data_IF_936557961099
#
_entry.id   IF_936557961099
#
_cell.length_a   1.000
_cell.length_b   1.000
_cell.length_c   1.000
_cell.angle_alpha   90.00
_cell.angle_beta   90.00
_cell.angle_gamma   90.00
#
_symmetry.space_group_name_H-M   'P 1'
#
loop_
_entity.id
_entity.type
_entity.pdbx_description
1 polymer ?
#
# COMPACT_ATOMS: atom_id res chain seq x y z
N UNK A 1 -57.99 -13.56 -30.68
CA UNK A 1 -56.60 -13.57 -31.00
C UNK A 1 -55.41 -14.03 -30.18
N UNK A 2 -54.51 -14.95 -30.18
CA UNK A 2 -53.40 -15.39 -29.08
C UNK A 2 -52.53 -14.07 -29.50
N UNK A 3 -52.31 -13.24 -28.30
CA UNK A 3 -50.94 -12.49 -28.93
C UNK A 3 -49.35 -12.80 -28.78
N UNK A 4 -48.58 -13.00 -29.71
CA UNK A 4 -47.39 -13.69 -29.47
C UNK A 4 -46.46 -12.54 -28.71
N UNK A 5 -46.05 -12.84 -27.64
CA UNK A 5 -45.17 -11.44 -27.16
C UNK A 5 -42.95 -12.30 -27.19
N UNK A 6 -42.76 -10.94 -27.91
CA UNK A 6 -41.15 -11.77 -27.89
C UNK A 6 -40.64 -11.23 -26.45
N UNK A 7 -39.53 -12.28 -26.10
CA UNK A 7 -39.20 -12.03 -24.85
C UNK A 7 -37.39 -11.94 -25.15
N UNK A 8 -36.90 -10.90 -24.83
CA UNK A 8 -35.65 -10.58 -24.77
C UNK A 8 -34.50 -12.11 -24.40
N UNK A 9 -33.78 -12.98 -24.79
CA UNK A 9 -33.06 -13.57 -24.07
C UNK A 9 -32.35 -13.23 -22.82
N UNK A 10 -32.00 -13.84 -21.57
CA UNK A 10 -31.13 -13.73 -20.52
C UNK A 10 -32.28 -13.00 -19.33
N UNK A 11 -32.68 -11.84 -20.07
CA UNK A 11 -33.70 -10.30 -19.35
C UNK A 11 -35.36 -10.77 -18.90
N UNK A 12 -35.35 -11.60 -19.33
CA UNK A 12 -36.69 -11.76 -19.56
C UNK A 12 -37.59 -10.68 -19.97
N UNK A 13 -37.18 -9.29 -20.39
CA UNK A 13 -37.56 -8.39 -20.74
C UNK A 13 -38.67 -8.59 -22.07
N UNK A 14 -40.23 -8.35 -21.89
CA UNK A 14 -41.07 -8.40 -22.87
C UNK A 14 -40.59 -7.36 -23.64
N UNK A 15 -40.76 -7.56 -24.78
CA UNK A 15 -40.93 -5.98 -26.40
C UNK A 15 -42.18 -5.75 -26.11
N UNK A 16 -42.48 -4.53 -25.36
CA UNK A 16 -43.94 -4.24 -25.55
C UNK A 16 -44.72 -3.51 -26.97
N UNK A 17 -45.83 -4.84 -27.60
CA UNK A 17 -46.37 -4.49 -28.85
C UNK A 17 -47.69 -3.27 -27.94
N UNK A 18 -47.54 -2.25 -29.70
CA UNK A 18 -49.02 -1.23 -29.36
C UNK A 18 -50.32 -2.17 -29.10
N UNK A 19 -51.27 -1.67 -28.06
CA UNK A 19 -52.11 -2.51 -28.20
C UNK A 19 -52.77 -2.86 -26.55
N UNK A 20 -53.82 -3.55 -26.25
CA UNK A 20 -54.38 -4.00 -25.15
C UNK A 20 -53.71 -4.31 -23.93
N UNK A 21 -52.39 -4.58 -24.02
CA UNK A 21 -51.43 -5.17 -23.33
C UNK A 21 -50.02 -4.05 -23.00
N UNK A 22 -50.09 -3.46 -23.81
CA UNK A 22 -48.65 -2.57 -23.47
C UNK A 22 -48.20 -2.01 -22.40
N UNK A 23 -49.30 -1.55 -21.32
CA UNK A 23 -48.92 -0.57 -20.14
C UNK A 23 -48.80 -1.87 -18.82
N UNK A 24 -49.22 -3.05 -19.75
CA UNK A 24 -48.90 -4.25 -18.51
C UNK A 24 -47.84 -4.70 -18.76
N UNK A 25 -47.08 -4.85 -20.24
CA UNK A 25 -45.93 -5.79 -20.60
C UNK A 25 -44.82 -4.68 -20.11
N UNK A 26 -45.42 -3.12 -19.75
CA UNK A 26 -43.92 -1.89 -19.33
C UNK A 26 -44.33 -2.54 -17.89
N UNK A 27 -44.98 -2.48 -16.94
CA UNK A 27 -45.30 -2.78 -15.43
C UNK A 27 -44.53 -4.15 -15.04
N UNK A 28 -44.71 -5.17 -16.04
CA UNK A 28 -43.81 -6.09 -15.67
C UNK A 28 -42.17 -6.03 -16.08
N UNK A 29 -41.82 -5.45 -17.05
CA UNK A 29 -40.10 -5.03 -17.28
C UNK A 29 -39.77 -4.24 -16.29
N UNK A 30 -40.55 -3.09 -15.94
CA UNK A 30 -40.22 -2.56 -14.73
C UNK A 30 -40.36 -3.32 -13.51
N UNK A 31 -41.40 -4.27 -12.96
CA UNK A 31 -40.67 -5.31 -12.14
C UNK A 31 -39.22 -5.79 -12.06
N UNK A 32 -39.39 -6.71 -13.13
CA UNK A 32 -38.24 -7.25 -13.38
C UNK A 32 -37.03 -6.51 -13.34
N UNK A 33 -36.97 -5.06 -14.04
CA UNK A 33 -35.78 -4.26 -13.78
C UNK A 33 -35.04 -3.86 -12.62
N UNK A 34 -36.04 -3.60 -11.37
CA UNK A 34 -36.41 -2.94 -10.23
C UNK A 34 -35.88 -4.90 -9.28
N UNK A 35 -36.37 -5.85 -9.64
CA UNK A 35 -35.82 -7.09 -8.54
C UNK A 35 -34.11 -6.93 -9.22
N UNK A 36 -33.96 -7.08 -10.64
CA UNK A 36 -32.53 -7.02 -10.94
C UNK A 36 -31.87 -6.06 -10.33
N UNK A 37 -31.77 -5.21 -10.02
CA UNK A 37 -31.28 -4.13 -9.29
C UNK A 37 -31.00 -4.62 -7.68
N UNK A 38 -32.13 -4.47 -6.91
CA UNK A 38 -32.29 -5.09 -5.90
C UNK A 38 -31.12 -6.59 -5.66
N UNK A 39 -31.31 -7.50 -6.51
CA UNK A 39 -30.19 -8.10 -6.30
C UNK A 39 -28.87 -8.23 -6.68
N UNK A 40 -28.50 -7.16 -7.37
CA UNK A 40 -27.09 -6.55 -7.52
C UNK A 40 -26.39 -5.61 -5.96
N UNK A 41 -27.33 -5.59 -5.58
CA UNK A 41 -27.43 -4.65 -4.52
C UNK A 41 -26.73 -5.45 -3.37
N UNK A 42 -27.82 -6.34 -3.54
CA UNK A 42 -27.88 -7.47 -2.49
C UNK A 42 -26.42 -8.25 -2.78
N UNK A 43 -25.92 -8.55 -3.57
CA UNK A 43 -25.14 -9.57 -3.90
C UNK A 43 -23.68 -8.40 -3.63
N UNK A 44 -23.77 -7.09 -4.04
CA UNK A 44 -22.39 -6.29 -3.19
C UNK A 44 -22.53 -6.06 -1.98
N UNK A 45 -23.54 -6.21 -1.14
CA UNK A 45 -23.63 -6.30 0.01
C UNK A 45 -23.10 -7.76 0.67
N UNK A 46 -23.30 -8.04 -0.15
CA UNK A 46 -23.16 -9.83 0.98
C UNK A 46 -21.60 -10.14 0.05
N UNK A 47 -20.91 -9.80 -0.44
CA UNK A 47 -19.69 -9.76 -1.09
C UNK A 47 -19.09 -8.77 0.00
N UNK A 48 -19.93 -7.52 0.31
CA UNK A 48 -19.04 -6.90 1.31
C UNK A 48 -19.01 -7.04 3.02
N UNK A 49 -20.32 -7.71 2.98
CA UNK A 49 -20.02 -8.33 4.21
C UNK A 49 -19.29 -9.90 4.49
N UNK A 50 -19.04 -10.68 3.12
CA UNK A 50 -18.20 -11.90 3.40
C UNK A 50 -16.82 -11.31 4.22
N UNK A 51 -16.30 -12.12 4.97
CA UNK A 51 -15.09 -11.81 5.49
C UNK A 51 -13.86 -12.20 5.11
N UNK A 52 -14.14 -13.18 3.85
CA UNK A 52 -13.05 -13.62 3.23
C UNK A 52 -12.99 -12.59 1.98
N UNK A 53 -13.94 -11.79 1.31
CA UNK A 53 -13.64 -10.89 0.67
C UNK A 53 -13.25 -9.71 1.20
N UNK A 54 -13.61 -9.23 2.45
CA UNK A 54 -13.67 -8.46 3.55
C UNK A 54 -11.97 -8.79 3.63
N UNK A 55 -11.11 -9.65 3.61
CA UNK A 55 -9.80 -10.14 3.90
C UNK A 55 -8.77 -10.20 2.65
N UNK A 56 -9.29 -10.16 1.35
CA UNK A 56 -8.73 -10.36 0.43
C UNK A 56 -8.42 -8.58 0.26
N UNK A 57 -9.80 -7.76 0.18
CA UNK A 57 -9.90 -6.45 0.14
C UNK A 57 -9.52 -5.41 1.29
N UNK A 58 -8.80 -5.94 2.79
CA UNK A 58 -8.88 -5.74 4.00
C UNK A 58 -7.29 -5.59 3.24
N UNK A 59 -6.60 -4.26 3.81
CA UNK A 59 -4.86 -4.23 4.20
C UNK A 59 -4.38 -5.80 4.87
N UNK A 60 -3.56 -6.46 3.87
CA UNK A 60 -2.59 -7.53 4.03
C UNK A 60 -1.33 -7.13 5.55
N UNK A 61 -1.64 -5.71 5.35
CA UNK A 61 -0.26 -5.64 7.05
C UNK A 61 0.64 -4.87 5.83
N UNK A 62 0.30 -4.71 4.69
CA UNK A 62 1.40 -4.52 3.75
C UNK A 62 1.27 -3.16 2.94
N UNK A 63 2.15 -1.84 3.74
CA UNK A 63 1.74 -0.75 3.07
C UNK A 63 3.73 -0.39 3.07
N UNK A 64 3.54 0.68 1.96
CA UNK A 64 5.12 0.59 1.75
C UNK A 64 5.24 1.64 0.68
N UNK A 65 6.13 1.87 -0.38
CA UNK A 65 6.70 2.42 -1.91
C UNK A 65 6.91 1.07 -2.43
N UNK A 66 6.20 0.90 -3.58
CA UNK A 66 6.21 -0.57 -4.76
C UNK A 66 7.57 0.54 -5.76
N UNK A 67 7.07 1.13 -6.27
CA UNK A 67 8.09 1.92 -7.42
C UNK A 67 8.19 3.86 -7.06
N UNK A 68 8.76 4.13 -7.93
CA UNK A 68 8.74 5.95 -7.98
C UNK A 68 9.21 6.51 -6.63
N UNK A 69 8.56 7.22 -6.34
CA UNK A 69 8.47 8.17 -4.68
C UNK A 69 9.65 8.53 -4.36
N UNK A 70 10.72 8.67 -5.45
CA UNK A 70 12.10 9.18 -5.13
C UNK A 70 11.99 10.44 -4.62
N UNK A 71 12.81 10.55 -3.31
CA UNK A 71 12.98 11.98 -2.30
C UNK A 71 14.56 12.37 -2.90
N UNK A 72 14.53 13.83 -3.05
CA UNK A 72 15.18 14.69 -3.53
C UNK A 72 15.54 15.88 -2.66
N UNK A 73 17.22 16.46 -2.23
CA UNK A 73 17.02 17.55 -1.95
C UNK A 73 16.50 18.80 -2.16
N UNK A 74 16.63 20.09 -1.72
CA UNK A 74 16.17 21.07 -2.42
C UNK A 74 16.69 22.48 -1.68
N UNK A 75 16.39 23.61 -2.35
CA UNK A 75 16.95 24.83 -1.88
C UNK A 75 15.60 25.47 -0.92
N UNK A 76 14.74 24.63 -0.46
CA UNK A 76 13.31 24.90 0.38
C UNK A 76 13.46 23.91 1.45
N UNK A 77 12.42 24.10 2.34
CA UNK A 77 11.97 23.18 3.12
C UNK A 77 10.82 22.21 2.55
N UNK A 78 10.67 22.42 0.92
CA UNK A 78 9.64 21.60 0.36
C UNK A 78 11.12 20.38 -0.45
N UNK A 79 11.01 18.93 0.12
CA UNK A 79 11.48 18.09 -0.85
C UNK A 79 11.14 17.80 -1.90
N UNK A 80 12.08 17.59 -3.51
CA UNK A 80 11.48 16.97 -4.28
C UNK A 80 11.22 15.00 -4.52
N UNK A 81 9.60 15.51 -5.25
CA UNK A 81 9.56 13.74 -5.08
C UNK A 81 8.90 13.21 -6.18
N UNK A 82 8.98 12.29 -6.64
CA UNK A 82 8.67 11.63 -8.41
C UNK A 82 7.47 11.49 -7.80
N UNK A 83 6.87 10.78 -8.81
CA UNK A 83 5.44 10.47 -9.04
C UNK A 83 6.11 8.45 -9.24
N UNK A 84 4.83 7.25 -8.66
CA UNK A 84 5.09 6.38 -7.78
C UNK A 84 3.90 5.38 -8.19
N UNK A 85 4.29 4.22 -7.56
CA UNK A 85 2.98 3.68 -7.25
C UNK A 85 3.44 2.80 -5.38
N UNK A 86 2.78 3.55 -4.62
CA UNK A 86 2.34 2.87 -2.72
C UNK A 86 1.61 1.83 -2.83
N UNK A 87 1.02 1.82 -1.41
CA UNK A 87 -0.11 0.67 -0.71
C UNK A 87 0.16 1.70 0.56
N UNK A 88 -1.32 1.88 0.61
CA UNK A 88 -1.29 2.64 2.52
C UNK A 88 -3.03 1.76 2.52
N UNK A 89 -2.69 1.58 4.00
CA UNK A 89 -4.08 1.22 4.40
C UNK A 89 -5.11 0.05 3.60
N UNK A 90 -4.07 -0.37 2.66
CA UNK A 90 -5.55 -1.44 1.94
C UNK A 90 -5.56 -0.68 0.35
N UNK A 91 -5.26 0.45 0.10
CA UNK A 91 -5.09 1.34 -0.88
C UNK A 91 -4.33 1.53 -1.98
N UNK A 92 -4.25 1.14 -3.34
CA UNK A 92 -2.90 1.69 -3.95
C UNK A 92 -3.20 3.13 -4.26
N UNK A 93 -2.17 3.93 -4.17
CA UNK A 93 -1.65 5.24 -4.56
C UNK A 93 -0.94 5.50 -5.81
N UNK A 94 -1.02 5.89 -7.17
CA UNK A 94 -0.78 6.19 -8.25
C UNK A 94 -0.81 6.85 -9.15
N UNK A 95 -0.14 8.60 -8.30
CA UNK A 95 -0.83 9.71 -9.16
C UNK A 95 0.08 9.73 -10.49
N UNK A 96 -0.72 10.35 -11.78
CA UNK A 96 -0.12 10.66 -13.07
C UNK A 96 0.83 11.77 -12.73
N UNK A 97 1.54 12.74 -11.54
CA UNK A 97 2.32 13.69 -11.65
C UNK A 97 2.58 13.70 -10.35
N UNK A 98 3.99 13.89 -10.29
CA UNK A 98 4.47 14.21 -9.10
C UNK A 98 3.78 14.60 -8.05
N UNK A 99 3.25 14.39 -6.65
CA UNK A 99 2.68 15.08 -5.58
C UNK A 99 3.04 16.13 -5.22
N UNK A 100 2.56 16.88 -4.98
CA UNK A 100 2.98 18.40 -4.13
C UNK A 100 2.72 18.00 -2.50
N UNK A 101 4.14 18.32 -1.83
CA UNK A 101 4.47 17.93 -0.38
C UNK A 101 4.21 19.44 0.27
N UNK A 102 3.79 19.71 1.33
CA UNK A 102 4.06 20.52 2.45
C UNK A 102 5.65 20.43 2.70
N UNK A 103 5.72 22.10 3.48
CA UNK A 103 7.32 22.29 4.01
C UNK A 103 7.39 20.98 4.95
N UNK A 104 8.68 20.51 5.25
CA UNK A 104 9.17 19.91 6.23
C UNK A 104 9.36 20.37 7.18
N UNK A 105 9.13 20.29 8.51
CA UNK A 105 9.57 21.15 9.90
C UNK A 105 11.03 21.35 9.80
N UNK A 106 11.27 22.57 10.30
CA UNK A 106 12.21 23.25 9.84
C UNK A 106 13.10 22.44 11.42
N UNK A 107 14.88 22.75 10.96
CA UNK A 107 15.88 22.28 11.58
C UNK A 107 15.64 20.98 12.42
N UNK A 108 15.12 19.80 11.65
CA UNK A 108 14.89 18.61 11.87
C UNK A 108 14.81 17.60 10.99
N UNK A 109 15.00 16.47 11.77
CA UNK A 109 15.04 15.14 11.11
C UNK A 109 13.52 14.80 11.09
N UNK A 110 12.77 14.33 9.80
CA UNK A 110 11.20 14.30 9.58
C UNK A 110 10.91 12.92 8.82
N UNK A 111 10.10 12.59 9.22
CA UNK A 111 10.06 10.85 8.42
C UNK A 111 8.54 11.59 7.50
N UNK A 112 8.74 10.97 6.60
CA UNK A 112 7.39 11.08 5.27
C UNK A 112 7.00 10.04 5.20
N UNK A 113 5.47 9.99 5.58
CA UNK A 113 4.77 9.17 5.51
C UNK A 113 3.32 9.73 4.38
N UNK A 114 2.74 9.02 3.89
CA UNK A 114 1.21 8.91 3.40
C UNK A 114 0.38 7.89 3.82
N UNK A 115 -1.10 8.86 4.03
CA UNK A 115 -2.05 8.26 4.51
C UNK A 115 -3.12 8.31 3.45
N UNK A 116 -4.20 7.13 3.51
CA UNK A 116 -5.26 7.26 2.08
C UNK A 116 -6.07 8.40 2.43
N UNK A 117 -6.18 8.50 3.47
CA UNK A 117 -7.58 9.62 3.94
C UNK A 117 -6.44 10.93 3.56
N UNK A 118 -5.25 11.17 4.56
CA UNK A 118 -5.09 12.87 4.50
C UNK A 118 -3.91 12.92 3.46
N UNK A 119 -3.12 12.48 2.84
CA UNK A 119 -2.26 12.16 2.15
C UNK A 119 -1.03 12.51 3.02
N UNK A 120 0.26 13.12 1.76
CA UNK A 120 1.16 13.32 2.75
C UNK A 120 1.53 14.32 4.07
N UNK A 121 2.49 13.09 5.26
CA UNK A 121 2.91 13.99 6.97
C UNK A 121 3.93 13.70 6.84
N UNK A 122 4.53 14.88 7.33
CA UNK A 122 5.47 14.13 8.70
C UNK A 122 4.98 13.78 9.92
N UNK A 123 6.08 12.81 10.20
CA UNK A 123 6.34 12.70 11.85
C UNK A 123 7.67 12.61 12.05
N UNK A 124 7.80 13.24 13.38
CA UNK A 124 9.58 12.81 14.00
C UNK A 124 9.80 11.71 15.01
N UNK A 125 8.65 11.05 14.98
CA UNK A 125 9.14 9.82 15.74
C UNK A 125 9.79 8.43 14.92
N UNK A 126 8.94 8.93 13.87
CA UNK A 126 9.28 7.23 12.74
C UNK A 126 8.42 6.19 13.23
N UNK A 127 7.21 6.65 13.62
CA UNK A 127 6.20 5.65 13.98
C UNK A 127 5.03 6.06 13.00
N UNK A 128 4.74 4.87 11.87
CA UNK A 128 3.13 5.56 11.76
C UNK A 128 2.34 6.13 12.20
N UNK A 129 1.45 7.28 11.99
CA UNK A 129 0.40 7.93 12.72
C UNK A 129 -0.94 6.75 12.86
N UNK A 130 -1.17 6.33 11.97
CA UNK A 130 -2.03 4.97 11.56
C UNK A 130 -1.66 3.45 11.24
N UNK A 131 -2.19 2.78 11.75
CA UNK A 131 -0.99 1.00 10.98
C UNK A 131 -1.48 1.44 9.52
N UNK A 132 -0.47 1.03 8.93
CA UNK A 132 -0.89 0.55 7.24
C UNK A 132 -0.67 2.11 6.67
N UNK A 133 0.16 3.14 6.99
CA UNK A 133 0.69 4.41 6.16
C UNK A 133 1.65 4.13 5.67
N UNK A 134 1.98 4.23 4.45
CA UNK A 134 3.20 4.10 3.78
C UNK A 134 4.18 4.78 4.01
N UNK A 135 5.22 4.11 4.74
CA UNK A 135 6.60 5.13 4.78
C UNK A 135 7.04 5.48 3.18
N UNK A 136 7.32 7.04 3.37
CA UNK A 136 8.61 7.14 1.91
C UNK A 136 9.83 7.01 2.17
N UNK A 137 10.26 7.84 3.64
CA UNK A 137 11.85 8.14 3.68
C UNK A 137 12.07 9.52 4.58
N UNK A 138 13.33 9.40 4.74
CA UNK A 138 13.64 10.52 5.54
C UNK A 138 14.09 11.47 5.04
N UNK A 139 13.64 12.97 5.94
CA UNK A 139 14.09 13.83 5.02
C UNK A 139 14.86 14.88 6.61
N UNK A 140 16.17 15.23 6.02
CA UNK A 140 16.98 15.86 7.25
C UNK A 140 16.72 17.59 6.75
N UNK A 141 16.05 18.72 7.14
CA UNK A 141 16.21 19.66 6.87
C UNK A 141 17.27 20.68 7.61
N UNK A 142 17.18 22.05 6.82
CA UNK A 142 18.37 23.14 8.00
C UNK A 142 17.18 24.04 7.79
N UNK A 143 17.72 25.17 8.24
CA UNK A 143 16.35 26.15 9.10
C UNK A 143 15.75 26.61 7.48
N UNK A 144 16.02 26.01 6.65
CA UNK A 144 15.21 26.63 5.26
C UNK A 144 15.72 26.15 3.83
N UNK A 145 16.39 24.66 3.88
CA UNK A 145 17.06 23.76 3.07
C UNK A 145 16.34 22.49 3.49
N UNK A 146 15.96 21.58 2.29
CA UNK A 146 16.43 19.83 2.66
C UNK A 146 17.50 19.62 2.20
N UNK A 147 18.84 19.41 3.42
CA UNK A 147 19.71 18.68 3.12
C UNK A 147 19.80 17.67 3.20
N UNK A 148 19.40 16.33 3.29
CA UNK A 148 19.49 15.16 3.05
C UNK A 148 18.19 14.36 3.19
N UNK A 149 18.27 13.18 1.87
CA UNK A 149 17.08 12.56 2.38
C UNK A 149 17.36 11.00 2.29
N UNK A 150 16.84 10.10 2.95
CA UNK A 150 16.87 8.95 2.81
C UNK A 150 15.44 7.69 2.20
N UNK A 151 15.74 7.14 1.74
CA UNK A 151 14.57 6.74 0.82
C UNK A 151 14.20 5.60 1.62
N UNK A 152 12.63 5.31 1.87
CA UNK A 152 12.22 4.31 2.37
C UNK A 152 13.09 3.02 1.38
N UNK A 153 13.05 1.42 1.74
CA UNK A 153 12.77 0.40 1.31
C UNK A 153 12.04 0.35 0.41
N UNK A 154 12.13 -0.22 -0.63
CA UNK A 154 10.31 -1.24 -1.39
C UNK A 154 10.22 -2.19 -0.94
N UNK A 155 8.79 -2.22 -1.08
CA UNK A 155 7.90 -3.62 -0.93
C UNK A 155 8.92 -4.71 -1.66
N UNK A 156 9.53 -6.00 -1.28
CA UNK A 156 9.93 -6.81 -1.79
C UNK A 156 11.54 -6.36 -2.17
N UNK A 157 11.68 -5.27 -1.69
CA UNK A 157 13.03 -4.35 -2.05
C UNK A 157 14.42 -5.08 -1.09
N UNK A 158 15.57 -5.30 -1.27
CA UNK A 158 16.66 -6.02 -1.03
C UNK A 158 17.79 -5.12 0.19
N UNK A 159 17.85 -5.23 1.11
CA UNK A 159 19.21 -4.58 1.82
C UNK A 159 20.49 -5.33 1.92
N UNK A 160 21.51 -4.67 1.71
CA UNK A 160 22.56 -5.24 2.01
C UNK A 160 23.06 -5.49 3.51
N UNK A 161 23.67 -6.55 4.12
CA UNK A 161 24.13 -6.54 5.24
C UNK A 161 25.31 -7.19 5.03
N UNK A 162 25.99 -5.64 5.69
CA UNK A 162 27.38 -6.12 6.02
C UNK A 162 27.78 -5.73 7.65
N UNK A 163 28.28 -6.42 8.18
CA UNK A 163 28.09 -6.71 9.44
C UNK A 163 29.40 -5.98 10.11
N UNK A 164 30.93 -6.21 9.23
CA UNK A 164 32.20 -5.11 9.55
C UNK A 164 32.75 -6.15 10.28
N UNK A 165 32.39 -6.83 11.56
CA UNK A 165 32.80 -7.38 12.61
C UNK A 165 31.89 -8.46 13.06
N UNK A 166 32.25 -9.53 13.71
CA UNK A 166 31.91 -10.64 14.36
C UNK A 166 31.01 -10.15 15.42
N UNK A 167 30.00 -11.15 15.16
CA UNK A 167 28.86 -10.75 16.53
C UNK A 167 27.83 -10.15 15.98
N UNK A 168 26.93 -9.56 17.19
CA UNK A 168 25.62 -8.67 16.96
C UNK A 168 25.55 -7.74 16.40
N UNK A 169 24.86 -7.14 15.44
CA UNK A 169 24.76 -6.06 14.59
C UNK A 169 22.92 -5.53 14.13
N UNK A 170 23.19 -4.52 13.85
CA UNK A 170 21.67 -3.82 13.82
C UNK A 170 21.67 -3.21 12.54
N UNK A 171 20.91 -3.45 11.70
CA UNK A 171 20.36 -3.43 10.01
C UNK A 171 19.14 -2.43 10.47
N UNK A 172 18.90 -0.73 10.06
CA UNK A 172 17.58 -0.29 9.29
C UNK A 172 17.44 -0.82 8.46
N UNK A 173 15.84 -1.33 8.35
CA UNK A 173 15.57 -1.46 7.32
C UNK A 173 14.27 -1.03 6.84
N UNK A 174 14.02 0.42 7.16
CA UNK A 174 13.40 1.30 6.53
C UNK A 174 12.00 1.28 5.76
N UNK A 175 10.84 0.24 6.59
CA UNK A 175 9.74 0.07 5.92
C UNK A 175 8.96 0.61 6.66
N UNK A 176 9.06 1.33 7.72
CA UNK A 176 8.26 2.18 8.54
C UNK A 176 7.05 1.35 9.00
N UNK A 177 7.29 0.40 9.09
CA UNK A 177 6.23 -0.80 9.88
C UNK A 177 7.28 -1.92 10.29
N UNK A 178 6.69 -2.92 10.85
CA UNK A 178 7.32 -4.15 11.39
C UNK A 178 7.09 -5.04 10.04
N UNK A 179 8.29 -6.24 9.54
CA UNK A 179 8.51 -6.82 8.41
C UNK A 179 7.27 -7.73 8.98
N UNK A 180 6.64 -8.03 7.69
CA UNK A 180 5.54 -9.52 7.62
C UNK A 180 6.49 -10.65 7.21
N UNK A 181 8.00 -10.58 7.04
CA UNK A 181 8.36 -11.69 6.94
C UNK A 181 9.77 -10.37 6.05
N UNK A 182 11.11 -11.47 6.54
CA UNK A 182 12.14 -11.47 6.00
C UNK A 182 13.20 -12.65 5.42
N UNK A 183 13.82 -12.41 4.16
CA UNK A 183 14.61 -14.03 4.00
C UNK A 183 16.29 -12.92 4.11
N UNK A 184 16.98 -14.08 4.50
CA UNK A 184 18.49 -13.86 4.32
C UNK A 184 19.30 -14.80 3.56
N UNK A 185 19.24 -13.81 2.27
CA UNK A 185 20.18 -14.96 1.39
C UNK A 185 21.68 -14.08 1.36
N UNK A 186 22.74 -15.66 1.29
CA UNK A 186 23.89 -14.80 1.85
C UNK A 186 24.58 -15.03 0.35
N UNK A 187 25.40 -14.02 0.28
CA UNK A 187 26.52 -13.38 -0.49
C UNK A 187 28.31 -14.03 -0.67
N UNK A 188 28.42 -14.04 0.65
CA UNK A 188 29.55 -14.52 0.92
C UNK A 188 29.78 -16.00 1.65
N UNK A 189 30.86 -16.41 2.16
CA UNK A 189 30.95 -17.67 2.93
C UNK A 189 30.82 -17.15 4.59
N UNK A 190 30.42 -17.79 5.49
CA UNK A 190 30.21 -17.46 6.55
C UNK A 190 28.45 -17.20 6.62
N UNK A 191 27.81 -17.17 8.09
CA UNK A 191 26.66 -17.51 8.44
C UNK A 191 26.02 -15.69 9.05
N UNK A 192 24.59 -15.52 8.52
CA UNK A 192 23.70 -14.36 9.16
C UNK A 192 23.32 -14.61 9.62
N UNK A 193 22.68 -14.49 10.46
CA UNK A 193 21.29 -15.13 10.97
C UNK A 193 20.60 -14.47 12.07
N UNK A 194 19.16 -14.36 12.76
CA UNK A 194 18.76 -13.57 13.84
C UNK A 194 19.19 -13.61 15.13
N UNK A 195 19.49 -12.41 15.75
CA UNK A 195 19.10 -12.20 17.06
C UNK A 195 18.11 -13.30 18.22
N UNK A 196 18.25 -13.62 19.22
CA UNK A 196 17.34 -13.91 19.72
C UNK A 196 16.81 -13.10 21.29
N UNK A 197 15.29 -13.24 21.47
CA UNK A 197 14.46 -13.66 20.99
C UNK A 197 13.65 -12.77 20.39
N UNK A 198 14.46 -11.36 19.29
CA UNK A 198 14.09 -10.43 19.03
C UNK A 198 14.91 -10.67 17.31
N UNK A 199 14.13 -10.61 16.56
CA UNK A 199 14.61 -11.05 15.23
C UNK A 199 14.29 -9.42 14.44
N UNK A 200 13.81 -8.89 14.45
CA UNK A 200 12.95 -7.42 13.87
C UNK A 200 12.09 -6.55 14.53
N UNK A 201 12.03 -5.42 14.78
CA UNK A 201 10.91 -4.38 15.35
C UNK A 201 10.73 -3.61 14.08
N UNK A 202 10.20 -2.05 14.19
CA UNK A 202 9.10 -1.32 13.46
C UNK A 202 10.45 -0.81 12.57
N UNK A 203 11.69 -0.61 12.80
CA UNK A 203 12.92 -0.04 12.87
C UNK A 203 14.07 -0.62 12.29
N UNK A 204 14.56 -1.89 12.85
CA UNK A 204 16.01 -2.41 13.19
C UNK A 204 15.70 -3.72 12.60
N UNK A 205 16.12 -4.97 11.95
CA UNK A 205 16.85 -6.26 11.97
C UNK A 205 17.82 -6.18 13.06
N UNK A 206 17.96 -7.68 13.95
CA UNK A 206 18.62 -7.86 14.65
C UNK A 206 19.10 -9.23 14.47
N UNK A 207 20.59 -8.63 13.82
CA UNK A 207 21.60 -9.72 13.27
C UNK A 207 22.67 -10.50 14.01
N UNK A 208 23.30 -11.92 13.49
CA UNK A 208 24.59 -11.99 14.13
C UNK A 208 25.35 -12.45 12.78
N UNK A 209 26.53 -11.89 12.76
CA UNK A 209 27.48 -12.39 11.60
C UNK A 209 28.48 -13.74 12.86
N UNK A 210 28.64 -14.08 11.74
CA UNK A 210 29.45 -15.35 12.04
C UNK A 210 30.80 -14.71 11.96
N UNK A 211 31.37 -13.83 10.38
CA UNK A 211 32.71 -13.41 10.62
C UNK A 211 32.84 -11.99 9.92
N UNK A 212 34.02 -11.35 10.60
CA UNK A 212 33.45 -9.43 9.88
C UNK A 212 33.23 -9.71 8.17
N UNK A 213 33.69 -10.53 7.39
CA UNK A 213 33.45 -10.44 5.97
C UNK A 213 31.83 -11.49 5.11
N UNK A 214 31.33 -11.74 6.06
CA UNK A 214 30.11 -12.40 5.86
C UNK A 214 29.04 -11.35 5.22
N UNK A 215 28.66 -11.49 4.28
CA UNK A 215 27.45 -10.69 3.02
C UNK A 215 26.10 -11.34 2.93
N UNK A 216 25.04 -10.41 2.74
CA UNK A 216 23.82 -11.07 2.42
C UNK A 216 23.14 -10.16 1.64
N UNK A 217 22.27 -10.00 0.93
CA UNK A 217 20.89 -10.05 0.21
C UNK A 217 20.02 -9.82 0.88
N UNK A 218 19.16 -9.05 1.66
CA UNK A 218 18.01 -9.17 2.84
C UNK A 218 16.79 -8.52 2.16
N UNK A 219 16.23 -9.61 1.87
CA UNK A 219 14.69 -9.18 0.76
C UNK A 219 13.67 -9.11 2.24
N UNK A 220 13.07 -8.08 2.37
CA UNK A 220 11.90 -7.68 3.19
C UNK A 220 10.54 -7.25 2.62
N UNK A 221 9.46 -7.49 3.11
CA UNK A 221 8.06 -7.62 3.40
C UNK A 221 7.14 -7.53 4.42
#
# INVERSE_FOLDING_TARGET
MAVVRTVLPRKGIIEPQHGANYETDLDTNWQIIDSLMQDANDVQTAIQAAPTVTAWVSDRGISGVVSGFTLSTSSTLVPGLTAGVLYAQGFRYAPGSAPTLVAAPASSTSYLFYNSINGFYYNQTGVAGTPGDAFIGIVVSSAAAITSVTQATRLWGQLDAEPGAVGNFTLPHLLGRTPAGVLIQMTSSGAIWFQSPTMYDNMNLYLVASDPTATAKVQIW
#
